data_IF_379052522103
#
_entry.id   IF_379052522103
#
_cell.length_a   1.000
_cell.length_b   1.000
_cell.length_c   1.000
_cell.angle_alpha   90.00
_cell.angle_beta   90.00
_cell.angle_gamma   90.00
#
_symmetry.space_group_name_H-M   'P 1'
#
loop_
_entity.id
_entity.type
_entity.pdbx_description
1 polymer ?
#
# COMPACT_ATOMS: atom_id res chain seq x y z
N UNK A 1 -14.91 22.97 -5.01
CA UNK A 1 -13.11 22.75 -5.53
C UNK A 1 -13.46 22.14 -7.20
N UNK A 2 -12.87 23.06 -8.07
CA UNK A 2 -12.77 22.59 -9.49
C UNK A 2 -11.27 22.15 -10.01
N UNK A 3 -12.00 20.82 -10.79
CA UNK A 3 -10.70 19.97 -10.87
C UNK A 3 -10.38 20.52 -12.81
N UNK A 4 -9.58 20.75 -13.66
CA UNK A 4 -9.69 20.88 -14.46
C UNK A 4 -8.67 19.91 -15.44
N UNK A 5 -9.72 19.57 -16.44
CA UNK A 5 -8.76 17.80 -17.52
C UNK A 5 -8.63 18.60 -18.56
N UNK A 6 -8.01 18.86 -19.40
CA UNK A 6 -7.72 19.16 -20.67
C UNK A 6 -7.36 18.14 -21.95
N UNK A 7 -8.52 17.55 -21.46
CA UNK A 7 -8.07 16.18 -22.37
C UNK A 7 -9.65 15.68 -23.29
N UNK A 8 -9.72 16.06 -24.60
CA UNK A 8 -10.82 15.53 -25.04
C UNK A 8 -11.76 14.28 -25.40
N UNK A 9 -10.69 12.93 -24.94
CA UNK A 9 -10.81 11.99 -24.83
C UNK A 9 -11.89 11.77 -24.14
N UNK A 10 -11.05 12.62 -22.37
CA UNK A 10 -11.64 11.70 -21.18
C UNK A 10 -12.93 13.09 -21.19
N UNK A 11 -13.68 13.69 -21.55
CA UNK A 11 -14.53 14.58 -21.88
C UNK A 11 -15.35 13.47 -22.57
N UNK A 12 -14.91 13.13 -23.38
CA UNK A 12 -16.09 12.32 -24.78
C UNK A 12 -16.41 11.28 -23.71
N UNK A 13 -15.68 10.48 -22.95
CA UNK A 13 -15.70 9.42 -22.23
C UNK A 13 -16.90 9.65 -21.66
N UNK A 14 -16.79 10.64 -20.46
CA UNK A 14 -17.52 10.95 -19.19
C UNK A 14 -18.86 11.76 -19.57
N UNK A 15 -19.12 12.42 -20.62
CA UNK A 15 -20.10 12.49 -21.64
C UNK A 15 -20.99 11.34 -22.21
N UNK A 16 -20.41 10.41 -22.50
CA UNK A 16 -21.01 8.93 -22.72
C UNK A 16 -21.60 8.16 -21.48
N UNK A 17 -20.57 7.92 -20.67
CA UNK A 17 -21.34 7.55 -19.51
C UNK A 17 -22.28 8.24 -19.00
N UNK A 18 -22.52 9.63 -19.08
CA UNK A 18 -22.78 10.09 -17.62
C UNK A 18 -24.60 10.16 -18.70
N UNK A 19 -24.55 10.14 -20.52
CA UNK A 19 -25.42 9.86 -21.04
C UNK A 19 -26.38 8.67 -21.00
N UNK A 20 -25.00 7.20 -20.88
CA UNK A 20 -25.88 6.08 -20.53
C UNK A 20 -26.91 5.71 -18.99
N UNK A 21 -26.07 6.47 -17.77
CA UNK A 21 -26.26 6.33 -16.57
C UNK A 21 -27.28 7.11 -16.46
N UNK A 22 -27.79 8.38 -16.85
CA UNK A 22 -28.41 9.74 -16.66
C UNK A 22 -28.31 10.86 -15.23
N UNK A 23 -26.65 10.07 -14.61
CA UNK A 23 -26.11 11.31 -14.21
C UNK A 23 -25.90 12.44 -14.77
N UNK A 24 -25.02 13.40 -13.77
CA UNK A 24 -24.43 14.69 -14.46
C UNK A 24 -22.91 14.30 -14.69
N UNK A 25 -22.32 15.10 -15.59
CA UNK A 25 -21.16 14.71 -15.87
C UNK A 25 -20.42 14.85 -14.95
N UNK A 26 -20.54 16.04 -13.70
CA UNK A 26 -19.48 15.57 -12.46
C UNK A 26 -20.10 14.46 -11.56
N UNK A 27 -21.37 13.80 -12.08
CA UNK A 27 -21.60 12.56 -10.92
C UNK A 27 -20.70 11.44 -11.49
N UNK A 28 -20.82 11.44 -13.14
CA UNK A 28 -20.82 10.16 -13.83
C UNK A 28 -19.16 10.11 -13.19
N UNK A 29 -17.91 11.09 -13.60
CA UNK A 29 -17.02 11.08 -13.34
C UNK A 29 -16.19 10.72 -11.38
N UNK A 30 -17.60 11.01 -10.78
CA UNK A 30 -17.18 11.09 -9.47
C UNK A 30 -17.30 9.49 -8.86
N UNK A 31 -18.18 8.99 -9.53
CA UNK A 31 -19.18 7.57 -9.13
C UNK A 31 -17.76 6.58 -10.24
N UNK A 32 -17.54 6.65 -11.42
CA UNK A 32 -16.13 6.07 -12.25
C UNK A 32 -14.67 6.36 -11.38
N UNK A 33 -14.05 7.11 -10.88
CA UNK A 33 -13.29 7.13 -10.05
C UNK A 33 -13.38 6.51 -8.80
N UNK A 34 -14.54 6.54 -7.75
CA UNK A 34 -15.14 6.21 -6.78
C UNK A 34 -14.80 4.56 -6.85
N UNK A 35 -15.72 3.70 -8.23
CA UNK A 35 -15.84 2.62 -7.96
C UNK A 35 -14.01 1.96 -8.66
N UNK A 36 -12.88 2.97 -9.62
CA UNK A 36 -11.81 2.18 -9.57
C UNK A 36 -11.31 2.12 -8.43
N UNK A 37 -11.49 3.28 -7.57
CA UNK A 37 -10.83 3.22 -6.30
C UNK A 37 -11.15 2.02 -5.28
N UNK A 38 -12.21 1.40 -4.90
CA UNK A 38 -12.74 0.37 -4.90
C UNK A 38 -12.07 -1.07 -5.40
N UNK A 39 -12.19 -0.93 -6.58
CA UNK A 39 -11.60 -2.02 -7.62
C UNK A 39 -9.91 -2.39 -7.34
N UNK A 40 -9.08 -1.33 -7.35
CA UNK A 40 -7.93 -1.10 -6.81
C UNK A 40 -8.11 -1.75 -5.36
N UNK A 41 -8.54 -0.92 -4.49
CA UNK A 41 -8.62 -1.89 -2.61
C UNK A 41 -8.98 -2.95 -2.73
N UNK A 42 -10.25 -3.48 -3.47
CA UNK A 42 -10.54 -5.06 -3.01
C UNK A 42 -9.28 -6.19 -3.89
N UNK A 43 -8.52 -5.55 -5.11
CA UNK A 43 -7.77 -6.74 -5.31
C UNK A 43 -6.20 -7.20 -3.82
N UNK A 44 -6.36 -8.06 -4.02
CA UNK A 44 -4.84 -8.89 -3.30
C UNK A 44 -3.86 -8.50 -3.47
N UNK A 45 -3.15 -7.86 -2.99
CA UNK A 45 -2.12 -6.54 -2.83
C UNK A 45 -2.42 -5.39 -3.04
N UNK A 46 -3.75 -5.22 -3.19
CA UNK A 46 -4.02 -3.51 -3.80
C UNK A 46 -3.98 -2.82 -2.51
N UNK A 47 -3.93 -3.00 -1.19
CA UNK A 47 -3.30 -2.20 -0.22
C UNK A 47 -1.93 -1.81 -0.91
N UNK A 48 -1.98 -0.06 -0.76
CA UNK A 48 -1.08 0.69 -0.76
C UNK A 48 0.22 0.09 -0.39
N UNK A 49 1.26 -0.14 -1.37
CA UNK A 49 2.51 -0.37 -0.65
C UNK A 49 3.30 0.48 -0.23
N UNK A 50 2.99 1.87 -0.10
CA UNK A 50 3.40 2.37 0.82
C UNK A 50 2.71 2.30 2.20
N UNK A 51 1.41 2.20 2.57
CA UNK A 51 0.71 1.65 3.47
C UNK A 51 1.31 0.45 4.30
N UNK A 52 1.90 -0.47 3.55
CA UNK A 52 2.52 -1.76 4.16
C UNK A 52 3.71 -1.54 4.35
N UNK A 53 4.39 -0.85 3.52
CA UNK A 53 6.00 -0.64 3.93
C UNK A 53 5.26 0.24 5.50
N UNK A 54 5.01 1.27 5.18
CA UNK A 54 5.10 2.39 6.88
C UNK A 54 4.28 1.33 7.93
N UNK A 55 3.48 0.76 7.61
CA UNK A 55 3.41 -0.60 9.05
C UNK A 55 4.03 -1.06 9.43
N UNK A 56 4.91 -1.96 7.97
CA UNK A 56 6.08 -2.66 8.62
C UNK A 56 7.24 -1.79 9.18
N UNK A 57 7.48 -0.65 9.02
CA UNK A 57 8.32 0.41 9.46
C UNK A 57 8.05 0.66 10.74
N UNK A 58 6.78 0.93 11.13
CA UNK A 58 6.25 0.46 12.51
C UNK A 58 6.67 0.02 13.26
N UNK A 59 6.07 -1.30 13.07
CA UNK A 59 6.16 -2.68 13.92
C UNK A 59 8.03 -2.81 14.09
N UNK A 60 8.85 -2.90 12.88
CA UNK A 60 9.93 -2.68 13.25
C UNK A 60 10.49 -1.83 14.06
N UNK A 61 10.08 -0.65 14.12
CA UNK A 61 10.51 0.68 15.06
C UNK A 61 10.06 0.34 16.20
N UNK A 62 9.23 -0.16 16.45
CA UNK A 62 8.61 -0.13 18.24
C UNK A 62 9.00 -1.33 18.81
N UNK A 63 9.58 -2.60 17.96
CA UNK A 63 10.10 -3.73 18.11
C UNK A 63 11.93 -3.02 18.19
N UNK A 64 12.20 -2.88 17.37
CA UNK A 64 13.94 -2.33 18.19
C UNK A 64 14.32 -1.46 19.36
N UNK A 65 13.05 -0.68 19.66
CA UNK A 65 12.47 -0.13 21.38
C UNK A 65 12.59 -0.77 22.23
N UNK A 66 12.30 -2.43 22.00
CA UNK A 66 12.11 -3.10 22.97
C UNK A 66 12.89 -4.34 23.28
N UNK A 67 13.18 -4.53 22.17
CA UNK A 67 14.62 -5.28 22.51
C UNK A 67 15.65 -4.60 23.07
N UNK A 68 16.29 -6.00 24.15
CA UNK A 68 17.33 -5.69 24.52
C UNK A 68 18.57 -5.46 23.70
N UNK A 69 19.64 -4.92 23.64
CA UNK A 69 20.89 -4.56 23.32
C UNK A 69 21.65 -6.67 23.48
N UNK A 70 21.30 -7.65 22.63
CA UNK A 70 21.35 -8.92 22.49
C UNK A 70 22.05 -8.94 21.33
N UNK A 71 23.01 -10.40 21.91
CA UNK A 71 23.57 -11.09 20.31
C UNK A 71 22.09 -11.02 19.16
N UNK A 72 23.21 -10.35 17.86
CA UNK A 72 22.42 -10.34 16.75
C UNK A 72 22.30 -12.05 16.06
N UNK A 73 21.09 -12.47 15.66
CA UNK A 73 21.11 -13.70 14.49
C UNK A 73 22.17 -14.30 14.29
N UNK A 74 23.05 -13.25 14.11
CA UNK A 74 24.46 -13.80 13.54
C UNK A 74 25.78 -13.83 14.68
N UNK A 75 25.25 -13.66 15.94
CA UNK A 75 26.29 -13.38 17.18
C UNK A 75 25.75 -15.19 17.76
N UNK A 76 24.75 -16.20 17.11
CA UNK A 76 24.37 -16.97 17.91
C UNK A 76 24.96 -18.27 17.78
N UNK A 77 26.07 -18.33 16.71
CA UNK A 77 26.57 -19.06 16.60
C UNK A 77 28.00 -19.36 17.68
N UNK A 78 28.22 -17.82 17.64
CA UNK A 78 29.43 -17.71 18.40
C UNK A 78 29.27 -17.84 19.87
N UNK A 79 27.83 -17.64 20.34
CA UNK A 79 27.41 -17.31 21.40
C UNK A 79 27.04 -19.27 22.17
N UNK A 80 26.67 -20.09 20.93
CA UNK A 80 26.09 -21.17 21.44
C UNK A 80 27.66 -22.66 21.11
N UNK A 81 28.53 -22.14 19.99
CA UNK A 81 29.08 -23.46 19.69
C UNK A 81 30.46 -22.87 20.04
N UNK A 82 31.53 -23.99 19.73
CA UNK A 82 32.92 -23.52 19.97
C UNK A 82 33.38 -23.27 18.72
N UNK A 83 34.87 -23.52 18.37
CA UNK A 83 35.85 -23.71 17.17
C UNK A 83 34.99 -24.32 16.07
N UNK A 84 34.63 -25.95 16.79
CA UNK A 84 34.88 -26.86 16.44
C UNK A 84 33.13 -27.32 16.16
N UNK A 85 32.30 -26.76 16.19
CA UNK A 85 31.02 -26.40 15.85
C UNK A 85 30.30 -27.56 17.08
N UNK A 86 30.70 -27.75 18.37
CA UNK A 86 30.43 -27.96 19.41
C UNK A 86 29.70 -27.22 20.89
N UNK A 87 28.20 -27.83 21.34
CA UNK A 87 27.61 -26.99 22.05
C UNK A 87 28.69 -26.72 23.20
N UNK A 88 29.17 -25.44 23.55
CA UNK A 88 29.51 -24.88 24.76
C UNK A 88 28.48 -24.85 26.18
#
# INVERSE_FOLDING_TARGET
MSMNIKNPETEALARQVAARTGETLTGAITQALRERLERIDARPGGRDVQATIDAVKAITGDLAKRLEDGPGSADIDALLYDERGLPR
#
